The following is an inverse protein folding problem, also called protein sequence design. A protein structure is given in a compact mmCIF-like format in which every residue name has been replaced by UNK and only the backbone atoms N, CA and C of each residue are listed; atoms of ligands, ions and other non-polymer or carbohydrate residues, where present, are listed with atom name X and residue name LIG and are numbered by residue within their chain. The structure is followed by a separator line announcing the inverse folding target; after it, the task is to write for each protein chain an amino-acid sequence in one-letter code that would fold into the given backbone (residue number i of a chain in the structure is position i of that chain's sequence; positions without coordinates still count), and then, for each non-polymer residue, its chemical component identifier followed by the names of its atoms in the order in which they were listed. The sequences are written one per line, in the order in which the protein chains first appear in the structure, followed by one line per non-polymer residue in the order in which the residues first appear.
data_IF_692470375878
#
_entry.id   IF_692470375878
#
_cell.length_a   1.000
_cell.length_b   1.000
_cell.length_c   1.000
_cell.angle_alpha   90.00
_cell.angle_beta   90.00
_cell.angle_gamma   90.00
#
_symmetry.space_group_name_H-M   'P 1'
#
loop_
_entity.id
_entity.type
_entity.pdbx_description
1 polymer ?
#
# COMPACT_ATOMS: atom_id res chain seq x y z
N UNK A 1 58.06 23.23 34.18
CA UNK A 1 57.34 24.68 33.53
C UNK A 1 55.86 24.68 32.89
N UNK A 2 55.49 25.42 33.76
CA UNK A 2 54.18 26.03 33.64
C UNK A 2 54.06 27.10 32.34
N UNK A 3 53.15 27.71 31.62
CA UNK A 3 52.41 28.13 31.33
C UNK A 3 51.45 28.83 31.14
N UNK A 4 50.47 29.75 31.57
CA UNK A 4 49.15 30.10 32.32
C UNK A 4 48.46 30.22 31.26
N UNK A 5 46.69 30.44 32.15
CA UNK A 5 45.55 30.42 31.55
C UNK A 5 45.42 32.04 30.79
N UNK A 6 45.01 31.87 29.57
CA UNK A 6 44.13 33.23 29.00
C UNK A 6 43.05 33.47 29.37
N UNK A 7 42.92 34.73 29.97
CA UNK A 7 41.74 35.78 30.69
C UNK A 7 40.92 36.18 29.75
N UNK A 8 39.89 36.50 29.90
CA UNK A 8 38.76 36.86 29.37
C UNK A 8 39.02 38.80 29.17
N UNK A 9 39.13 38.88 27.43
CA UNK A 9 38.73 40.55 27.04
C UNK A 9 38.93 40.02 25.85
N UNK A 10 38.40 40.08 24.73
CA UNK A 10 37.39 41.08 24.18
C UNK A 10 36.00 40.55 23.29
N UNK A 11 34.60 41.01 23.78
CA UNK A 11 33.85 40.19 22.94
C UNK A 11 33.59 41.49 21.71
N UNK A 12 33.26 40.78 20.18
CA UNK A 12 32.71 41.68 19.40
C UNK A 12 31.07 41.00 19.84
N UNK A 13 30.20 41.99 19.71
CA UNK A 13 28.81 41.40 20.25
C UNK A 13 28.09 40.64 19.45
N UNK A 14 27.72 40.06 20.11
CA UNK A 14 26.92 38.59 19.44
C UNK A 14 25.84 39.25 18.82
N UNK A 15 26.57 39.20 17.21
CA UNK A 15 25.39 38.96 16.53
C UNK A 15 24.63 38.16 16.40
N UNK A 16 23.26 38.57 16.52
CA UNK A 16 22.28 37.49 16.59
C UNK A 16 22.37 36.37 15.21
N UNK A 17 22.67 35.60 15.61
CA UNK A 17 23.01 34.45 14.02
C UNK A 17 21.37 33.82 13.75
N UNK A 18 21.12 34.23 12.68
CA UNK A 18 19.95 34.76 12.18
C UNK A 18 19.51 32.61 12.05
N UNK A 19 17.99 32.98 11.97
CA UNK A 19 17.43 31.67 12.19
C UNK A 19 17.92 30.46 11.78
N UNK A 20 18.60 30.69 10.05
CA UNK A 20 18.62 29.88 9.33
C UNK A 20 20.12 29.83 9.28
N UNK A 21 21.34 30.01 10.41
CA UNK A 21 22.13 30.05 10.58
C UNK A 21 23.00 28.79 11.26
N UNK A 22 22.14 28.02 12.43
CA UNK A 22 22.27 27.01 13.08
C UNK A 22 22.40 25.51 12.26
N UNK A 23 21.75 25.29 11.33
CA UNK A 23 22.19 24.25 10.30
C UNK A 23 23.25 23.92 9.65
N UNK A 24 23.45 25.92 9.11
CA UNK A 24 24.94 25.49 8.37
C UNK A 24 26.26 25.36 9.19
N UNK A 25 25.75 25.70 10.36
CA UNK A 25 27.08 25.50 11.59
C UNK A 25 27.35 24.02 11.87
N UNK A 26 26.33 23.60 11.73
CA UNK A 26 26.21 21.38 11.97
C UNK A 26 26.79 20.96 10.58
N UNK A 27 26.34 21.67 9.62
CA UNK A 27 26.62 21.36 8.00
C UNK A 27 28.02 21.67 8.20
N UNK A 28 29.08 22.53 8.30
CA UNK A 28 30.53 22.96 8.17
C UNK A 28 31.14 21.89 9.33
N UNK A 29 30.72 21.62 10.60
CA UNK A 29 31.09 21.10 11.35
C UNK A 29 30.94 19.01 11.29
N UNK A 30 30.08 19.27 10.20
CA UNK A 30 29.95 17.30 9.77
C UNK A 30 31.17 17.31 8.71
N UNK A 31 31.66 18.34 7.96
CA UNK A 31 32.12 18.33 6.65
C UNK A 31 30.98 17.88 5.55
N UNK A 32 29.81 18.11 5.58
CA UNK A 32 28.59 17.79 4.91
C UNK A 32 28.06 18.84 4.07
N UNK A 33 27.78 18.31 2.74
CA UNK A 33 27.33 18.82 1.15
C UNK A 33 25.57 20.28 1.74
N UNK A 34 25.69 20.51 0.42
CA UNK A 34 24.40 21.76 0.75
C UNK A 34 23.30 20.59 0.68
N UNK A 35 23.16 19.47 0.33
CA UNK A 35 21.73 18.69 0.38
C UNK A 35 22.16 17.56 0.98
N UNK A 36 23.20 17.19 1.59
CA UNK A 36 23.53 15.87 2.95
C UNK A 36 22.62 16.31 4.20
N UNK A 37 21.83 14.70 4.37
CA UNK A 37 21.04 15.02 5.81
C UNK A 37 22.19 15.02 6.80
N UNK A 38 22.03 15.57 7.50
CA UNK A 38 22.83 15.21 9.18
C UNK A 38 21.67 14.83 9.94
N UNK A 39 22.60 13.91 10.89
CA UNK A 39 21.58 13.81 12.19
C UNK A 39 22.34 14.01 13.22
N UNK A 40 21.96 14.83 14.49
CA UNK A 40 22.98 14.84 15.69
C UNK A 40 22.05 13.72 16.69
N UNK A 41 22.82 13.34 17.40
CA UNK A 41 22.26 12.19 18.33
C UNK A 41 22.96 12.77 19.44
N UNK A 42 21.93 12.62 20.83
CA UNK A 42 21.92 12.88 22.19
C UNK A 42 23.37 11.84 22.29
N UNK A 43 23.57 11.93 24.12
CA UNK A 43 24.99 11.33 24.25
C UNK A 43 24.15 9.80 24.55
N UNK A 44 22.85 9.42 24.88
CA UNK A 44 22.34 8.44 25.22
C UNK A 44 21.89 7.69 23.88
N UNK A 45 21.97 8.51 22.50
CA UNK A 45 21.93 8.05 21.22
C UNK A 45 21.00 7.81 20.36
N UNK A 46 19.87 8.72 21.37
CA UNK A 46 18.94 9.55 20.84
C UNK A 46 18.91 10.33 19.52
N UNK A 47 18.30 10.72 18.46
CA UNK A 47 18.31 11.81 16.94
C UNK A 47 17.60 12.60 17.46
N UNK A 48 18.10 14.10 17.55
CA UNK A 48 17.45 15.27 18.10
C UNK A 48 17.45 15.74 17.22
N UNK A 49 16.21 17.07 16.86
CA UNK A 49 16.32 18.33 15.86
C UNK A 49 17.37 19.24 15.77
N UNK A 50 18.40 19.42 15.10
CA UNK A 50 19.65 20.55 15.07
C UNK A 50 18.05 21.70 15.29
N UNK A 51 18.06 22.28 16.38
CA UNK A 51 17.50 23.41 16.62
C UNK A 51 18.36 24.47 17.44
N UNK A 52 17.46 26.02 17.57
CA UNK A 52 18.04 27.00 18.53
C UNK A 52 18.06 26.67 19.87
N UNK A 53 17.25 25.78 20.51
CA UNK A 53 16.58 25.55 21.93
C UNK A 53 17.74 24.22 22.52
N UNK A 54 18.96 23.60 21.93
CA UNK A 54 19.94 22.52 21.88
C UNK A 54 20.46 22.83 23.14
N UNK A 55 20.33 21.85 24.02
CA UNK A 55 21.31 22.54 25.18
C UNK A 55 22.78 22.05 24.95
N UNK A 56 23.26 22.82 25.98
CA UNK A 56 25.02 22.90 25.78
C UNK A 56 25.54 21.38 25.48
N UNK A 57 26.71 21.30 24.97
CA UNK A 57 27.54 20.33 25.04
C UNK A 57 28.33 20.31 26.21
N UNK A 58 28.00 18.70 27.54
CA UNK A 58 29.71 18.74 27.91
C UNK A 58 30.36 17.51 27.94
N UNK A 59 31.64 17.78 28.04
CA UNK A 59 32.57 16.50 28.27
C UNK A 59 32.37 14.83 28.35
N UNK A 60 31.07 15.12 29.85
CA UNK A 60 30.40 13.62 29.66
C UNK A 60 28.55 13.42 29.05
N UNK A 61 28.86 14.51 28.30
CA UNK A 61 26.70 14.39 27.38
C UNK A 61 27.68 15.51 26.12
N UNK A 62 27.69 15.00 25.39
CA UNK A 62 28.70 14.98 24.37
C UNK A 62 27.12 14.79 22.89
N UNK A 63 26.37 15.50 21.98
CA UNK A 63 26.08 14.70 21.07
C UNK A 63 27.11 14.40 19.82
N UNK A 64 26.50 13.23 19.25
CA UNK A 64 27.31 13.05 18.25
C UNK A 64 26.57 13.34 16.95
N UNK A 65 27.55 13.88 16.17
CA UNK A 65 26.78 14.34 14.56
C UNK A 65 27.29 13.55 13.51
N UNK A 66 26.48 13.00 12.47
CA UNK A 66 26.80 11.89 11.22
C UNK A 66 26.31 12.69 10.08
N UNK A 67 26.75 12.49 9.44
CA UNK A 67 26.51 12.27 7.77
C UNK A 67 25.52 11.70 7.10
N UNK A 68 24.44 10.91 7.01
CA UNK A 68 23.62 10.22 6.88
C UNK A 68 22.99 9.48 5.71
N UNK A 69 22.99 10.41 4.50
CA UNK A 69 22.89 10.13 3.33
C UNK A 69 23.69 11.44 2.56
N UNK A 70 24.36 10.68 1.42
CA UNK A 70 24.98 12.06 0.31
C UNK A 70 24.99 12.10 -0.89
N UNK A 71 24.49 13.07 -1.40
CA UNK A 71 23.79 13.49 -2.56
C UNK A 71 24.64 12.94 -4.03
N UNK A 72 23.89 12.31 -4.53
CA UNK A 72 25.34 11.35 -5.57
C UNK A 72 24.88 11.57 -7.27
N UNK A 73 24.26 13.61 -7.11
CA UNK A 73 24.05 14.16 -8.37
C UNK A 73 25.45 15.14 -9.09
N UNK A 74 26.84 14.33 -8.76
CA UNK A 74 27.82 14.89 -9.65
C UNK A 74 27.59 13.64 -11.00
N UNK A 75 27.50 14.24 -11.95
CA UNK A 75 27.06 13.83 -13.85
C UNK A 75 28.36 12.43 -13.80
N UNK A 76 27.80 11.63 -14.73
CA UNK A 76 27.57 11.33 -15.95
C UNK A 76 26.58 10.82 -16.54
N UNK A 77 25.31 10.59 -15.52
CA UNK A 77 24.74 9.69 -16.07
C UNK A 77 23.82 10.11 -16.88
N UNK A 78 23.53 11.86 -17.48
CA UNK A 78 22.65 11.95 -18.93
C UNK A 78 23.17 11.85 -20.11
N UNK A 79 24.77 11.30 -20.11
CA UNK A 79 25.50 10.94 -21.90
C UNK A 79 25.68 9.54 -21.33
N UNK A 80 24.96 8.62 -20.40
CA UNK A 80 25.07 7.40 -20.65
C UNK A 80 23.79 6.75 -21.49
N UNK A 81 22.72 7.45 -20.86
CA UNK A 81 21.57 7.50 -21.73
C UNK A 81 21.25 7.18 -23.35
N UNK A 82 22.14 8.24 -23.60
CA UNK A 82 22.85 8.57 -25.11
C UNK A 82 23.34 6.95 -25.82
N UNK A 83 24.03 6.41 -24.55
CA UNK A 83 24.07 5.26 -25.66
C UNK A 83 23.43 3.81 -25.36
N UNK A 84 22.12 3.78 -24.62
CA UNK A 84 21.03 2.95 -23.83
C UNK A 84 20.34 2.62 -25.30
N UNK A 85 20.28 3.84 -26.12
CA UNK A 85 19.15 2.95 -27.65
C UNK A 85 20.60 2.88 -28.91
N UNK A 86 22.20 2.51 -28.25
CA UNK A 86 22.79 1.61 -29.63
C UNK A 86 23.95 1.92 -28.94
N UNK A 87 24.97 1.22 -28.66
CA UNK A 87 25.68 0.01 -28.50
C UNK A 87 26.66 -0.20 -29.58
N UNK A 88 27.87 -0.55 -28.90
CA UNK A 88 28.89 -1.72 -30.22
C UNK A 88 28.25 -2.99 -29.82
N UNK A 89 27.93 -3.53 -31.04
CA UNK A 89 27.13 -4.77 -30.78
C UNK A 89 28.15 -6.07 -30.99
N UNK A 90 29.52 -5.70 -31.44
CA UNK A 90 30.26 -6.67 -31.81
C UNK A 90 31.03 -7.58 -30.42
N UNK A 91 31.34 -7.00 -29.46
CA UNK A 91 30.96 -7.99 -27.90
C UNK A 91 30.17 -8.44 -27.43
N UNK A 92 28.91 -8.63 -27.64
CA UNK A 92 28.01 -9.16 -27.36
C UNK A 92 28.17 -10.88 -28.31
N UNK A 93 28.09 -10.40 -30.01
CA UNK A 93 27.77 -11.22 -30.06
C UNK A 93 28.83 -12.85 -30.34
N UNK A 94 29.84 -12.52 -30.28
CA UNK A 94 30.87 -13.16 -30.03
C UNK A 94 30.76 -14.03 -28.40
N UNK A 95 30.01 -13.38 -27.68
CA UNK A 95 29.60 -13.80 -26.38
C UNK A 95 28.33 -15.01 -26.51
N UNK A 96 27.61 -14.51 -27.28
CA UNK A 96 25.77 -15.03 -26.97
C UNK A 96 26.64 -16.58 -28.03
N UNK A 97 27.69 -16.41 -29.15
CA UNK A 97 27.64 -17.98 -29.77
C UNK A 97 28.61 -18.41 -28.76
N UNK A 98 29.23 -18.15 -27.88
CA UNK A 98 29.71 -19.58 -27.02
C UNK A 98 29.08 -19.86 -25.96
N UNK A 99 28.10 -18.94 -25.67
CA UNK A 99 26.89 -19.24 -24.74
C UNK A 99 25.75 -20.13 -24.93
N UNK A 100 25.14 -20.42 -26.18
CA UNK A 100 24.32 -20.70 -27.11
C UNK A 100 25.08 -22.45 -27.43
N UNK A 101 26.34 -22.56 -27.49
CA UNK A 101 26.39 -23.87 -26.99
C UNK A 101 26.82 -24.79 -26.14
N UNK A 102 26.75 -23.85 -25.13
CA UNK A 102 26.69 -24.68 -23.50
C UNK A 102 25.01 -24.26 -23.22
N UNK A 103 24.03 -23.92 -23.67
CA UNK A 103 22.50 -23.61 -23.04
C UNK A 103 21.96 -25.49 -23.83
N UNK A 104 22.37 -25.53 -24.96
CA UNK A 104 21.86 -26.49 -25.75
C UNK A 104 21.57 -28.07 -25.56
N UNK A 105 22.21 -28.35 -24.10
CA UNK A 105 22.97 -29.30 -23.57
C UNK A 105 22.37 -29.66 -22.40
N UNK A 106 21.86 -28.98 -21.78
CA UNK A 106 21.28 -28.69 -20.41
C UNK A 106 19.79 -28.72 -19.66
N UNK A 107 19.39 -29.42 -20.61
CA UNK A 107 17.32 -29.22 -20.47
C UNK A 107 16.94 -30.04 -19.04
N UNK A 108 16.26 -28.72 -18.48
CA UNK A 108 15.85 -29.51 -17.07
C UNK A 108 15.08 -28.71 -16.66
N UNK A 109 14.39 -27.40 -17.02
CA UNK A 109 13.05 -26.44 -17.20
C UNK A 109 12.40 -26.58 -15.86
N UNK A 110 12.98 -24.76 -14.98
CA UNK A 110 12.15 -24.11 -15.40
C UNK A 110 11.95 -22.63 -16.29
N UNK A 111 10.69 -22.37 -16.44
CA UNK A 111 10.55 -21.61 -17.95
C UNK A 111 11.45 -20.06 -17.43
N UNK A 112 12.30 -19.29 -18.37
CA UNK A 112 13.57 -18.30 -18.27
C UNK A 112 12.14 -17.24 -17.56
N UNK A 113 11.05 -17.12 -18.20
CA UNK A 113 10.38 -15.44 -17.56
C UNK A 113 9.80 -15.29 -16.05
N UNK A 114 10.06 -17.23 -15.47
CA UNK A 114 9.77 -16.82 -14.34
C UNK A 114 10.86 -16.60 -13.44
N UNK A 115 12.36 -16.95 -14.00
CA UNK A 115 13.79 -16.26 -13.71
C UNK A 115 13.88 -15.07 -13.49
N UNK A 116 13.05 -14.09 -14.86
CA UNK A 116 13.13 -12.69 -15.34
C UNK A 116 12.35 -12.19 -14.00
N UNK A 117 10.96 -12.58 -13.87
CA UNK A 117 10.28 -12.28 -13.04
C UNK A 117 10.41 -12.25 -11.59
N UNK A 118 10.94 -13.48 -11.15
CA UNK A 118 11.85 -13.47 -10.33
C UNK A 118 12.79 -11.95 -9.45
N UNK A 119 13.64 -11.69 -10.91
CA UNK A 119 14.51 -10.77 -10.38
C UNK A 119 13.87 -9.52 -10.35
N UNK A 120 12.44 -9.50 -11.35
CA UNK A 120 11.81 -7.96 -10.55
C UNK A 120 11.41 -8.05 -9.85
N UNK A 121 10.58 -8.83 -9.48
CA UNK A 121 9.99 -9.44 -8.17
C UNK A 121 10.97 -8.73 -6.53
N UNK A 122 12.23 -9.43 -7.06
CA UNK A 122 13.07 -9.20 -5.76
C UNK A 122 13.62 -7.90 -5.64
N UNK A 123 13.93 -7.49 -6.74
CA UNK A 123 14.17 -5.77 -6.79
C UNK A 123 13.46 -4.71 -6.51
N UNK A 124 12.02 -5.01 -6.56
CA UNK A 124 10.68 -4.93 -6.30
C UNK A 124 10.34 -4.60 -4.45
N UNK A 125 10.89 -5.62 -4.16
CA UNK A 125 10.91 -5.79 -2.58
C UNK A 125 11.66 -5.39 -1.92
N UNK A 126 13.04 -5.39 -2.71
CA UNK A 126 13.69 -3.79 -2.09
C UNK A 126 14.10 -3.05 -1.93
N UNK A 127 12.76 -2.13 -3.25
CA UNK A 127 12.83 -1.30 -3.69
C UNK A 127 11.79 -0.41 -2.12
N UNK A 128 10.57 -1.81 -2.05
CA UNK A 128 9.92 -1.29 -0.86
C UNK A 128 10.33 -1.23 0.53
N UNK A 129 11.48 -2.29 0.61
CA UNK A 129 12.10 -2.03 2.09
C UNK A 129 13.16 -1.50 2.35
N UNK A 130 13.25 -0.41 0.99
CA UNK A 130 15.06 0.79 1.83
C UNK A 130 13.97 1.94 1.33
N UNK A 131 12.71 2.42 1.64
CA UNK A 131 12.08 3.28 1.28
C UNK A 131 11.23 3.36 3.04
N UNK A 132 12.08 4.85 3.57
CA UNK A 132 11.41 4.56 4.85
C UNK A 132 10.08 5.11 5.29
N UNK A 133 9.67 6.02 4.36
CA UNK A 133 8.43 6.66 4.13
C UNK A 133 7.16 5.46 3.91
N UNK A 134 7.27 4.61 3.83
CA UNK A 134 6.33 3.10 3.76
C UNK A 134 6.65 2.28 4.78
N UNK A 135 6.87 2.82 6.24
CA UNK A 135 6.68 2.55 7.31
C UNK A 135 5.21 2.58 8.06
N UNK A 136 4.55 3.55 7.60
CA UNK A 136 3.28 3.59 8.25
C UNK A 136 2.18 2.18 7.54
N UNK A 137 2.57 1.19 6.85
CA UNK A 137 2.45 -0.11 6.81
C UNK A 137 2.45 -1.05 7.89
N UNK A 138 3.27 -0.67 9.01
CA UNK A 138 2.59 -1.38 10.61
C UNK A 138 3.84 -1.94 11.26
N UNK A 139 4.64 -1.94 11.82
CA UNK A 139 5.83 -1.62 12.15
C UNK A 139 6.25 -1.01 13.70
N UNK A 140 5.76 -1.35 15.39
CA UNK A 140 6.34 -0.90 16.58
C UNK A 140 6.92 0.27 16.58
N UNK A 141 7.22 1.08 18.00
CA UNK A 141 5.98 1.70 18.71
C UNK A 141 6.72 1.82 19.57
N UNK A 142 6.95 3.08 20.41
CA UNK A 142 6.50 3.62 22.18
C UNK A 142 6.30 4.66 22.57
N UNK A 143 5.31 5.05 23.23
CA UNK A 143 4.47 5.86 23.83
C UNK A 143 4.55 6.51 25.34
N UNK A 144 4.07 7.72 25.71
CA UNK A 144 3.99 8.11 27.36
C UNK A 144 2.91 8.86 27.37
N UNK A 145 2.00 8.43 28.39
CA UNK A 145 0.37 8.60 28.91
C UNK A 145 -0.30 10.21 29.35
N UNK A 146 -0.80 10.26 29.04
CA UNK A 146 -2.18 11.54 29.47
C UNK A 146 -3.80 11.16 29.77
N UNK A 147 -3.94 11.59 30.73
CA UNK A 147 -5.94 11.34 31.00
C UNK A 147 -6.71 12.03 30.57
N UNK A 148 -7.92 11.55 30.36
CA UNK A 148 -8.80 11.59 29.64
C UNK A 148 -10.25 12.65 29.95
N UNK A 149 -10.60 13.43 29.26
CA UNK A 149 -12.38 13.77 29.44
C UNK A 149 -12.81 13.71 27.79
N UNK A 150 -13.49 13.47 27.41
CA UNK A 150 -14.38 13.34 26.26
C UNK A 150 -15.18 14.82 25.41
N UNK A 151 -15.04 15.40 24.36
CA UNK A 151 -15.83 16.38 23.59
C UNK A 151 -16.99 16.17 22.74
N UNK A 152 -17.81 16.52 22.69
CA UNK A 152 -19.29 16.74 22.69
C UNK A 152 -20.16 16.35 20.87
N UNK A 153 -18.69 16.17 19.77
CA UNK A 153 -18.96 16.55 18.47
C UNK A 153 -19.02 15.47 17.66
N UNK A 154 -19.19 14.29 18.18
CA UNK A 154 -19.81 12.83 17.45
C UNK A 154 -20.69 13.08 17.09
N UNK A 155 -21.08 13.08 15.68
CA UNK A 155 -22.24 12.81 14.77
C UNK A 155 -22.90 10.98 14.77
N UNK A 156 -23.99 10.90 15.33
CA UNK A 156 -24.13 9.59 15.53
C UNK A 156 -24.55 8.86 14.60
N UNK A 157 -23.84 8.53 13.46
CA UNK A 157 -24.13 7.43 12.50
C UNK A 157 -23.88 6.12 12.76
N UNK A 158 -24.93 5.10 12.22
CA UNK A 158 -24.64 3.91 12.93
C UNK A 158 -23.44 3.60 11.96
N UNK A 159 -22.71 2.84 12.56
CA UNK A 159 -21.43 2.09 11.48
C UNK A 159 -21.65 0.80 10.67
N UNK A 160 -22.46 -0.08 11.70
CA UNK A 160 -23.06 -0.77 10.59
C UNK A 160 -24.15 -0.95 9.99
N UNK A 161 -24.57 -0.99 8.72
CA UNK A 161 -26.10 -0.93 7.61
C UNK A 161 -27.30 -1.10 8.50
N UNK A 162 -28.15 -1.07 8.57
CA UNK A 162 -29.65 -1.38 9.20
C UNK A 162 -30.24 -2.59 8.48
N UNK A 163 -30.84 -3.20 9.67
CA UNK A 163 -31.65 -4.73 8.56
C UNK A 163 -32.39 -4.00 7.23
N UNK A 164 -32.98 -2.97 7.32
CA UNK A 164 -33.50 -2.37 6.24
C UNK A 164 -32.51 -2.28 4.92
N UNK A 165 -31.62 -1.50 5.29
CA UNK A 165 -31.13 -1.09 4.08
C UNK A 165 -30.48 -2.82 3.56
N UNK A 166 -29.76 -3.80 4.28
CA UNK A 166 -29.32 -5.29 3.80
C UNK A 166 -30.81 -5.27 2.70
N UNK A 167 -31.43 -5.53 3.39
CA UNK A 167 -32.48 -6.30 2.71
C UNK A 167 -33.28 -5.71 1.31
N UNK A 168 -33.36 -4.03 1.21
CA UNK A 168 -33.18 -3.51 0.16
C UNK A 168 -32.54 -4.03 -0.69
N UNK A 169 -31.00 -4.22 -0.31
CA UNK A 169 -30.19 -4.89 -1.59
C UNK A 169 -30.56 -5.72 -1.90
N UNK A 170 -30.49 -6.56 -0.81
CA UNK A 170 -30.88 -7.88 -1.61
C UNK A 170 -32.44 -8.63 -2.57
N UNK A 171 -33.28 -7.53 -2.41
CA UNK A 171 -34.33 -7.79 -2.98
C UNK A 171 -34.03 -7.21 -4.31
N UNK A 172 -33.08 -5.91 -4.30
CA UNK A 172 -32.72 -5.55 -6.09
C UNK A 172 -31.84 -6.41 -6.83
N UNK A 173 -31.05 -7.04 -5.63
CA UNK A 173 -30.10 -8.20 -6.21
C UNK A 173 -30.98 -9.52 -7.23
N UNK A 174 -32.17 -9.88 -6.01
CA UNK A 174 -32.64 -11.14 -6.44
C UNK A 174 -33.83 -10.56 -7.77
N UNK A 175 -33.78 -9.49 -8.23
CA UNK A 175 -34.99 -8.88 -8.95
C UNK A 175 -33.84 -8.83 -10.44
N UNK A 176 -32.40 -8.54 -10.13
CA UNK A 176 -31.57 -8.25 -11.40
C UNK A 176 -30.71 -9.45 -11.39
N UNK A 177 -30.61 -10.66 -10.89
CA UNK A 177 -30.43 -11.93 -10.89
C UNK A 177 -30.48 -12.72 -12.12
N UNK A 178 -31.61 -12.04 -13.09
CA UNK A 178 -32.02 -12.47 -14.19
C UNK A 178 -31.62 -11.44 -15.49
N UNK A 179 -31.20 -10.48 -15.48
CA UNK A 179 -30.72 -9.33 -16.00
C UNK A 179 -28.93 -9.66 -16.63
N UNK A 180 -29.12 -10.14 -18.05
CA UNK A 180 -27.66 -10.32 -18.34
C UNK A 180 -26.77 -9.08 -18.37
N UNK A 181 -25.72 -8.75 -18.54
CA UNK A 181 -24.41 -7.49 -18.37
C UNK A 181 -24.21 -7.37 -19.57
N UNK A 182 -24.33 -6.36 -20.26
CA UNK A 182 -24.48 -6.30 -21.88
C UNK A 182 -22.53 -6.38 -22.12
N UNK A 183 -22.50 -6.91 -23.67
CA UNK A 183 -21.00 -7.08 -23.47
C UNK A 183 -20.50 -6.52 -23.69
N UNK A 184 -20.42 -4.94 -23.98
CA UNK A 184 -19.73 -3.38 -23.54
C UNK A 184 -19.72 -3.20 -22.21
N UNK A 185 -20.74 -3.48 -21.32
CA UNK A 185 -20.33 -3.10 -19.77
C UNK A 185 -19.06 -4.21 -19.48
N UNK A 186 -19.31 -5.79 -19.89
CA UNK A 186 -18.13 -6.45 -19.47
C UNK A 186 -16.84 -6.54 -19.92
N UNK A 187 -16.65 -5.85 -20.91
CA UNK A 187 -15.48 -5.44 -21.90
C UNK A 187 -15.03 -3.99 -20.89
N UNK A 188 -15.79 -3.02 -20.43
CA UNK A 188 -15.12 -2.12 -19.76
C UNK A 188 -15.34 -2.28 -18.00
N UNK A 189 -15.70 -3.37 -17.86
CA UNK A 189 -15.32 -3.60 -16.42
C UNK A 189 -13.74 -3.99 -16.27
N UNK A 190 -13.41 -4.86 -17.14
CA UNK A 190 -12.02 -5.22 -17.65
C UNK A 190 -10.96 -4.08 -17.78
N UNK A 191 -11.48 -2.59 -17.50
CA UNK A 191 -10.34 -1.74 -17.32
C UNK A 191 -10.09 -0.80 -16.52
N UNK A 192 -8.99 -0.38 -16.19
CA UNK A 192 -8.66 0.22 -15.09
C UNK A 192 -9.15 1.35 -14.77
N UNK A 193 -9.81 2.02 -16.01
CA UNK A 193 -10.69 3.00 -16.07
C UNK A 193 -11.99 3.32 -15.77
N UNK A 194 -12.68 1.93 -15.28
CA UNK A 194 -14.18 1.78 -15.35
C UNK A 194 -14.24 3.16 -14.17
N UNK A 195 -15.55 3.00 -14.07
CA UNK A 195 -16.02 4.32 -12.96
C UNK A 195 -17.13 3.55 -12.12
N UNK A 196 -16.62 3.66 -10.41
CA UNK A 196 -17.63 3.18 -10.02
C UNK A 196 -18.19 4.14 -9.62
N UNK A 197 -18.97 4.82 -9.47
CA UNK A 197 -19.57 5.83 -9.22
C UNK A 197 -20.86 6.09 -9.39
N UNK A 198 -21.10 5.55 -10.93
CA UNK A 198 -22.44 5.10 -10.91
C UNK A 198 -23.29 3.93 -11.05
N UNK A 199 -22.70 2.99 -9.78
CA UNK A 199 -23.41 2.23 -9.90
C UNK A 199 -23.86 2.05 -8.01
N UNK A 200 -24.57 1.42 -8.14
CA UNK A 200 -25.65 1.28 -6.60
C UNK A 200 -24.95 -0.12 -6.24
N UNK A 201 -25.39 -0.29 -4.81
CA UNK A 201 -24.53 -1.50 -4.17
C UNK A 201 -24.78 -2.74 -4.84
N UNK A 202 -26.42 -2.63 -4.96
CA UNK A 202 -27.14 -4.23 -5.78
C UNK A 202 -26.25 -4.26 -7.02
N UNK A 203 -26.17 -3.45 -8.01
CA UNK A 203 -25.50 -3.33 -9.15
C UNK A 203 -23.87 -3.75 -9.18
N UNK A 204 -23.18 -2.86 -8.06
CA UNK A 204 -22.11 -3.64 -7.64
C UNK A 204 -21.98 -5.46 -7.44
N UNK A 205 -22.84 -5.88 -6.66
CA UNK A 205 -22.91 -7.16 -6.41
C UNK A 205 -23.31 -7.84 -7.55
N UNK A 206 -23.89 -7.74 -8.45
CA UNK A 206 -23.64 -8.34 -9.84
C UNK A 206 -22.83 -8.19 -10.87
N UNK A 207 -21.99 -6.85 -10.37
CA UNK A 207 -20.73 -6.91 -11.46
C UNK A 207 -19.65 -7.47 -10.40
N UNK A 208 -19.30 -7.79 -9.23
CA UNK A 208 -18.36 -9.10 -8.65
C UNK A 208 -18.89 -10.41 -9.04
N UNK A 209 -20.15 -10.83 -9.18
CA UNK A 209 -20.70 -12.05 -9.67
C UNK A 209 -19.96 -12.45 -11.18
N UNK A 210 -20.23 -11.17 -11.96
CA UNK A 210 -19.79 -11.21 -13.29
C UNK A 210 -18.21 -11.51 -13.31
N UNK A 211 -17.70 -10.64 -12.47
CA UNK A 211 -15.86 -11.09 -12.49
C UNK A 211 -15.33 -12.40 -12.09
N UNK A 212 -16.42 -13.10 -11.47
CA UNK A 212 -15.84 -14.07 -11.06
C UNK A 212 -16.40 -15.19 -11.61
N UNK A 213 -17.61 -15.57 -12.39
CA UNK A 213 -18.09 -16.29 -13.72
C UNK A 213 -16.83 -16.06 -14.85
N UNK A 214 -16.96 -14.90 -15.53
CA UNK A 214 -15.71 -14.69 -16.34
C UNK A 214 -14.03 -14.75 -16.26
N UNK A 215 -13.75 -15.15 -15.10
CA UNK A 215 -12.27 -16.00 -14.46
C UNK A 215 -12.56 -16.98 -14.28
N UNK A 216 -14.24 -17.80 -14.92
CA UNK A 216 -14.15 -19.29 -14.90
C UNK A 216 -14.33 -20.00 -13.83
N UNK A 217 -14.34 -18.92 -12.46
CA UNK A 217 -14.20 -19.84 -10.97
C UNK A 217 -15.55 -20.76 -10.73
N UNK A 218 -16.69 -20.76 -11.00
CA UNK A 218 -17.83 -21.27 -11.14
C UNK A 218 -17.38 -22.52 -11.63
N UNK A 219 -16.85 -22.97 -12.95
CA UNK A 219 -16.75 -24.08 -13.61
C UNK A 219 -15.10 -24.87 -12.44
N UNK A 220 -14.46 -24.39 -12.59
CA UNK A 220 -12.85 -24.62 -12.45
C UNK A 220 -12.88 -25.29 -10.79
N UNK A 221 -14.16 -24.31 -10.09
CA UNK A 221 -13.78 -24.43 -8.65
C UNK A 221 -15.26 -25.33 -8.27
N UNK A 222 -16.31 -25.68 -9.27
CA UNK A 222 -17.71 -26.11 -9.07
C UNK A 222 -17.90 -25.81 -7.73
N UNK A 223 -18.27 -24.14 -7.96
CA UNK A 223 -18.59 -23.50 -7.27
C UNK A 223 -20.29 -23.28 -7.51
N UNK A 224 -21.17 -23.40 -6.46
CA UNK A 224 -22.91 -23.43 -6.59
C UNK A 224 -22.90 -21.62 -6.91
N UNK A 225 -23.62 -20.98 -7.76
CA UNK A 225 -24.12 -19.61 -8.00
C UNK A 225 -24.61 -19.44 -6.85
N UNK A 226 -25.55 -19.75 -6.07
CA UNK A 226 -26.04 -19.78 -4.92
C UNK A 226 -24.98 -19.01 -3.43
N UNK A 227 -24.17 -20.54 -3.80
CA UNK A 227 -23.33 -19.82 -2.72
C UNK A 227 -22.64 -18.74 -3.09
N UNK A 228 -22.51 -18.57 -4.06
CA UNK A 228 -21.24 -17.30 -4.58
C UNK A 228 -22.11 -15.87 -4.28
N UNK A 229 -23.57 -16.45 -4.44
CA UNK A 229 -24.49 -15.21 -4.17
C UNK A 229 -24.13 -14.91 -2.58
N UNK A 230 -24.31 -16.01 -1.95
CA UNK A 230 -24.48 -15.75 -0.53
C UNK A 230 -22.98 -14.98 0.66
N UNK A 231 -22.31 -15.98 -0.05
CA UNK A 231 -21.01 -15.40 -0.01
C UNK A 231 -20.75 -13.76 -0.20
N UNK A 232 -20.83 -13.15 -1.60
CA UNK A 232 -20.78 -12.04 -1.78
C UNK A 232 -21.87 -10.78 -0.98
N UNK A 233 -22.53 -11.48 -0.65
CA UNK A 233 -23.84 -10.84 0.10
C UNK A 233 -23.28 -10.79 1.67
N UNK A 234 -22.86 -11.71 2.54
CA UNK A 234 -22.07 -11.68 3.63
C UNK A 234 -20.92 -11.03 3.35
N UNK A 235 -19.89 -10.30 2.81
CA UNK A 235 -19.16 -9.43 2.45
C UNK A 235 -19.67 -8.10 2.38
N UNK A 236 -20.90 -7.95 1.56
CA UNK A 236 -21.70 -6.85 1.99
C UNK A 236 -21.88 -6.30 3.13
N UNK A 237 -22.31 -7.52 3.77
CA UNK A 237 -23.24 -7.20 5.39
C UNK A 237 -22.07 -6.42 6.36
N UNK A 238 -20.81 -7.04 5.64
CA UNK A 238 -19.82 -7.21 6.54
C UNK A 238 -19.01 -5.72 6.42
N UNK A 239 -18.94 -4.76 5.03
CA UNK A 239 -18.63 -3.77 5.27
C UNK A 239 -19.37 -2.78 6.18
N UNK A 240 -18.59 -1.62 6.41
CA UNK A 240 -19.05 -0.73 7.67
C UNK A 240 -19.34 0.62 6.94
N UNK A 241 -20.72 1.83 6.78
CA UNK A 241 -20.58 2.62 6.49
C UNK A 241 -20.10 4.01 6.94
N UNK A 242 -18.36 3.92 6.30
CA UNK A 242 -17.35 4.49 6.88
C UNK A 242 -16.97 5.72 5.48
N UNK A 243 -16.59 6.60 5.83
CA UNK A 243 -16.07 7.30 4.52
C UNK A 243 -15.48 7.00 3.10
N UNK A 244 -14.04 5.80 3.47
CA UNK A 244 -13.30 5.83 2.75
C UNK A 244 -13.35 4.17 2.61
N UNK A 245 -13.05 3.53 3.70
CA UNK A 245 -13.20 1.87 3.82
C UNK A 245 -14.31 0.79 4.01
N UNK A 246 -14.86 1.18 2.97
CA UNK A 246 -16.48 0.72 2.92
C UNK A 246 -16.58 -0.10 1.55
N UNK A 247 -17.79 -0.78 1.60
CA UNK A 247 -18.37 -1.93 0.15
C UNK A 247 -18.24 -1.24 -1.19
N UNK A 248 -17.68 0.33 -1.39
CA UNK A 248 -17.41 1.05 -2.97
C UNK A 248 -15.95 0.56 -3.04
N UNK A 249 -15.12 0.79 -1.87
CA UNK A 249 -14.05 0.24 -1.66
C UNK A 249 -13.16 -0.92 -2.31
N UNK A 250 -13.89 -1.89 -1.19
CA UNK A 250 -13.82 -3.24 -1.56
C UNK A 250 -14.27 -3.19 -3.01
N UNK A 251 -15.29 -2.77 -3.55
CA UNK A 251 -15.58 -2.85 -5.23
C UNK A 251 -14.30 -2.52 -6.15
N UNK A 252 -14.07 -1.44 -5.65
CA UNK A 252 -12.81 -0.60 -6.52
C UNK A 252 -11.41 -1.41 -6.29
N UNK A 253 -10.78 -2.14 -5.28
CA UNK A 253 -10.12 -2.89 -5.09
C UNK A 253 -10.25 -4.39 -5.92
N UNK A 254 -11.22 -5.18 -5.87
CA UNK A 254 -11.78 -6.09 -6.69
C UNK A 254 -11.87 -6.00 -8.50
N UNK A 255 -12.51 -4.67 -8.53
CA UNK A 255 -12.31 -4.25 -10.19
C UNK A 255 -11.07 -4.10 -10.59
N UNK A 256 -10.37 -3.26 -9.57
CA UNK A 256 -8.68 -3.13 -10.14
C UNK A 256 -7.95 -4.11 -10.41
N UNK A 257 -8.19 -5.14 -9.30
CA UNK A 257 -7.55 -6.53 -9.14
C UNK A 257 -7.85 -7.23 -10.56
N UNK A 258 -8.85 -7.39 -10.93
CA UNK A 258 -9.98 -7.52 -12.46
C UNK A 258 -9.12 -6.80 -13.55
N UNK A 259 -9.25 -5.84 -13.51
CA UNK A 259 -8.24 -5.07 -14.48
C UNK A 259 -7.21 -5.66 -14.93
N UNK A 260 -6.59 -5.66 -13.87
CA UNK A 260 -5.17 -5.88 -13.78
C UNK A 260 -4.75 -7.31 -14.37
N UNK A 261 -5.58 -8.53 -13.72
CA UNK A 261 -5.88 -9.61 -14.43
C UNK A 261 -5.63 -9.79 -15.74
N UNK A 262 -6.46 -9.01 -16.62
CA UNK A 262 -7.00 -8.93 -18.19
C UNK A 262 -5.51 -8.66 -18.74
N UNK A 263 -5.35 -6.71 -18.41
CA UNK A 263 -4.37 -5.91 -18.77
C UNK A 263 -2.93 -6.83 -18.96
N UNK A 264 -2.45 -7.20 -17.94
CA UNK A 264 -1.59 -8.22 -17.91
C UNK A 264 -1.08 -9.84 -18.18
N UNK A 265 -2.33 -10.37 -18.30
CA UNK A 265 -2.80 -11.68 -19.25
C UNK A 265 -2.49 -12.70 -17.55
N UNK A 266 -2.39 -12.27 -16.56
CA UNK A 266 -2.03 -13.27 -15.72
C UNK A 266 -3.37 -14.56 -15.94
N UNK A 267 -3.81 -14.90 -16.11
CA UNK A 267 -5.02 -15.62 -16.32
C UNK A 267 -4.26 -17.04 -17.31
N UNK A 268 -3.04 -16.69 -18.00
CA UNK A 268 -2.53 -17.37 -18.63
C UNK A 268 -0.88 -17.65 -18.00
N UNK A 269 -0.84 -17.09 -17.08
CA UNK A 269 0.63 -16.97 -16.11
C UNK A 269 0.74 -17.65 -14.75
N UNK A 270 -0.50 -17.63 -13.86
CA UNK A 270 -1.03 -18.09 -12.93
C UNK A 270 -2.02 -19.26 -12.83
N UNK A 271 -2.06 -20.26 -11.99
CA UNK A 271 -3.04 -20.92 -11.90
C UNK A 271 -4.46 -20.58 -11.47
N UNK A 272 -5.79 -21.05 -12.03
CA UNK A 272 -7.03 -20.32 -11.62
C UNK A 272 -6.91 -20.46 -9.90
N UNK A 273 -6.34 -21.35 -8.83
CA UNK A 273 -6.71 -20.79 -7.78
C UNK A 273 -5.64 -19.64 -7.24
N UNK A 274 -4.79 -19.45 -7.95
CA UNK A 274 -3.60 -17.95 -7.49
C UNK A 274 -4.71 -16.83 -7.83
N UNK A 275 -5.62 -16.84 -9.04
CA UNK A 275 -6.38 -15.97 -9.29
C UNK A 275 -7.92 -15.85 -8.34
N UNK A 276 -8.27 -16.80 -7.83
CA UNK A 276 -9.33 -17.22 -7.15
C UNK A 276 -8.72 -16.75 -5.49
N UNK A 277 -7.68 -16.66 -4.94
CA UNK A 277 -7.25 -15.89 -4.18
C UNK A 277 -6.96 -14.98 -4.21
N UNK A 278 -6.32 -14.09 -4.80
CA UNK A 278 -5.98 -12.99 -5.48
C UNK A 278 -7.84 -12.24 -5.41
N UNK A 279 -8.60 -13.02 -6.31
CA UNK A 279 -9.74 -12.08 -6.70
C UNK A 279 -10.60 -12.12 -5.03
N UNK A 280 -10.75 -13.45 -4.12
CA UNK A 280 -10.91 -13.42 -2.76
C UNK A 280 -10.35 -13.06 -2.09
N UNK A 281 -9.01 -12.41 -1.93
CA UNK A 281 -8.41 -11.86 -0.95
C UNK A 281 -9.00 -10.10 -1.29
N UNK A 282 -9.08 -9.71 -2.43
CA UNK A 282 -9.64 -8.17 -2.68
C UNK A 282 -11.18 -7.58 -2.26
N UNK A 283 -11.88 -8.88 -2.68
CA UNK A 283 -12.98 -8.81 -1.73
C UNK A 283 -12.81 -8.49 -0.24
N UNK A 284 -12.40 -9.30 0.18
CA UNK A 284 -12.22 -9.45 1.76
C UNK A 284 -11.20 -8.44 2.79
N UNK A 285 -10.51 -8.29 1.82
CA UNK A 285 -9.22 -7.05 2.64
C UNK A 285 -9.79 -6.32 3.93
N UNK A 286 -10.41 -5.47 3.28
CA UNK A 286 -11.27 -4.76 4.25
C UNK A 286 -12.28 -4.90 5.20
N UNK A 287 -12.71 -6.02 5.80
CA UNK A 287 -13.93 -6.54 6.12
C UNK A 287 -14.26 -6.03 7.78
N UNK A 288 -15.26 -5.33 7.89
CA UNK A 288 -15.76 -5.05 9.70
C UNK A 288 -14.57 -3.87 9.56
N UNK A 289 -13.51 -3.07 9.07
CA UNK A 289 -13.30 -1.94 9.13
C UNK A 289 -13.77 -0.40 9.96
N UNK A 290 -13.79 -0.46 11.13
CA UNK A 290 -13.98 0.77 11.91
C UNK A 290 -14.21 2.06 11.49
N UNK A 291 -13.41 2.44 10.57
CA UNK A 291 -12.89 4.03 10.34
C UNK A 291 -11.74 4.20 10.95
N UNK A 292 -10.69 4.00 11.61
CA UNK A 292 -9.44 4.06 12.42
C UNK A 292 -8.39 2.99 12.47
N UNK A 293 -7.41 3.27 12.09
CA UNK A 293 -6.27 3.02 11.32
C UNK A 293 -5.53 2.42 12.79
N UNK A 294 -4.56 1.39 12.42
CA UNK A 294 -4.27 0.10 13.59
C UNK A 294 -3.33 1.22 14.18
N UNK A 295 -2.74 2.72 13.95
CA UNK A 295 -2.11 3.78 14.87
C UNK A 295 -3.14 4.21 16.09
N UNK A 296 -4.52 4.11 15.90
CA UNK A 296 -5.61 4.57 16.13
C UNK A 296 -5.71 3.06 17.71
N UNK A 297 -6.11 2.25 16.98
CA UNK A 297 -6.22 0.84 17.28
C UNK A 297 -5.34 0.65 18.91
N UNK A 298 -3.83 0.93 18.30
CA UNK A 298 -2.74 0.82 19.22
C UNK A 298 -3.07 1.63 20.18
N UNK A 299 -3.13 3.10 19.98
CA UNK A 299 -2.94 3.91 20.84
C UNK A 299 -3.77 4.00 22.29
N UNK A 300 -5.29 3.62 21.41
CA UNK A 300 -6.39 3.73 22.25
C UNK A 300 -6.68 2.51 23.07
N UNK A 301 -5.54 1.73 22.71
CA UNK A 301 -5.22 0.23 23.56
C UNK A 301 -7.30 -0.89 23.02
N UNK A 302 -7.40 -0.87 21.96
CA UNK A 302 -8.61 -1.39 21.30
C UNK A 302 -9.49 -2.76 21.95
N UNK A 303 -9.87 -3.20 21.72
CA UNK A 303 -9.96 -4.71 21.88
C UNK A 303 -9.53 -5.43 20.99
N UNK A 304 -9.37 -4.52 19.50
CA UNK A 304 -8.79 -5.17 18.24
C UNK A 304 -7.43 -5.18 18.84
N UNK A 305 -6.49 -4.16 19.54
CA UNK A 305 -5.34 -4.39 19.56
C UNK A 305 -5.08 -5.47 20.63
N UNK A 306 -5.20 -5.23 21.47
CA UNK A 306 -5.50 -6.34 22.89
C UNK A 306 -5.48 -7.42 22.27
N UNK A 307 -5.96 -8.01 21.65
CA UNK A 307 -6.38 -9.68 20.79
C UNK A 307 -5.64 -10.08 20.04
N UNK A 308 -5.13 -9.46 18.97
CA UNK A 308 -3.77 -9.35 18.53
C UNK A 308 -2.10 -8.59 18.90
N UNK A 309 -2.44 -8.44 19.99
CA UNK A 309 -1.32 -7.40 20.42
C UNK A 309 -0.37 -7.22 19.73
N UNK A 310 -1.18 -5.94 19.31
CA UNK A 310 -0.69 -5.03 18.28
C UNK A 310 0.25 -5.07 17.37
N UNK A 311 -0.12 -6.97 16.85
CA UNK A 311 0.87 -7.05 15.29
C UNK A 311 -0.48 -7.00 14.33
N UNK A 312 -0.37 -5.99 13.40
CA UNK A 312 -1.45 -5.68 12.34
C UNK A 312 -3.25 -5.87 12.53
N UNK A 313 -3.53 -5.14 13.91
CA UNK A 313 -4.86 -5.70 14.15
C UNK A 313 -5.77 -6.04 13.29
N UNK A 314 -5.94 -4.89 12.64
CA UNK A 314 -6.97 -4.98 11.63
C UNK A 314 -6.60 -5.72 10.85
N UNK A 315 -5.77 -5.58 10.05
CA UNK A 315 -5.73 -6.77 8.90
C UNK A 315 -5.84 -8.69 9.36
N UNK A 316 -5.24 -8.53 10.58
CA UNK A 316 -5.95 -9.53 11.42
C UNK A 316 -7.28 -10.15 11.58
N UNK A 317 -8.23 -8.96 11.87
CA UNK A 317 -9.18 -8.62 11.98
C UNK A 317 -10.21 -8.92 10.86
N UNK A 318 -9.89 -8.71 9.75
CA UNK A 318 -10.16 -8.99 8.44
C UNK A 318 -10.09 -9.92 8.14
N UNK A 319 -9.17 -10.87 7.75
CA UNK A 319 -8.98 -12.18 7.71
C UNK A 319 -9.55 -13.11 8.50
N UNK A 320 -9.20 -12.88 9.68
CA UNK A 320 -10.43 -13.12 10.50
C UNK A 320 -12.06 -13.95 10.18
N UNK A 321 -12.27 -12.57 9.94
CA UNK A 321 -14.00 -12.25 9.43
C UNK A 321 -14.49 -12.75 7.69
N UNK A 322 -12.83 -12.70 7.36
CA UNK A 322 -13.59 -13.21 5.76
C UNK A 322 -13.54 -14.93 6.25
N UNK A 323 -12.87 -15.47 6.66
CA UNK A 323 -12.84 -17.34 7.35
C UNK A 323 -13.87 -17.25 8.10
N UNK A 324 -14.39 -16.46 9.11
CA UNK A 324 -15.86 -16.74 9.57
C UNK A 324 -16.51 -16.86 8.67
N UNK A 325 -16.94 -15.89 7.48
CA UNK A 325 -17.90 -15.68 6.59
C UNK A 325 -17.35 -17.56 5.61
N UNK A 326 -16.29 -17.12 4.73
CA UNK A 326 -16.38 -18.61 4.36
C UNK A 326 -16.86 -20.29 4.61
N UNK A 327 -16.71 -20.51 5.99
CA UNK A 327 -16.78 -21.32 7.06
C UNK A 327 -18.62 -21.66 6.94
N UNK A 328 -19.51 -20.22 6.92
CA UNK A 328 -20.51 -20.49 6.93
C UNK A 328 -21.81 -20.91 6.13
N UNK A 329 -20.68 -20.25 4.77
CA UNK A 329 -21.32 -20.70 3.45
C UNK A 329 -21.92 -21.85 2.65
N UNK A 330 -22.49 -22.19 2.65
CA UNK A 330 -23.63 -23.33 2.19
C UNK A 330 -24.04 -23.48 0.56
N UNK A 331 -24.08 -24.30 0.19
CA UNK A 331 -23.76 -25.81 0.52
C UNK A 331 -22.54 -26.44 0.20
N UNK A 332 -21.81 -25.51 -0.26
CA UNK A 332 -19.82 -25.92 -0.32
C UNK A 332 -19.36 -24.44 0.36
N UNK A 333 -18.13 -24.54 0.38
CA UNK A 333 -17.33 -23.54 0.91
C UNK A 333 -16.27 -23.07 -0.11
N UNK A 334 -16.39 -22.19 -0.59
CA UNK A 334 -15.70 -21.21 -2.22
C UNK A 334 -14.57 -21.73 -1.85
N UNK A 335 -13.86 -21.81 -0.82
CA UNK A 335 -12.24 -22.35 -0.40
C UNK A 335 -12.00 -23.70 0.45
N UNK A 336 -11.83 -24.76 -0.03
CA UNK A 336 -11.61 -26.07 0.92
C UNK A 336 -10.37 -26.14 1.46
N UNK A 337 -9.58 -26.56 2.43
CA UNK A 337 -8.90 -27.19 2.61
C UNK A 337 -7.96 -28.09 2.13
N UNK A 338 -8.84 -28.92 1.21
CA UNK A 338 -8.44 -29.57 -0.35
C UNK A 338 -8.00 -28.94 -1.13
N UNK A 339 -8.18 -27.50 -1.78
CA UNK A 339 -7.74 -26.92 -2.48
C UNK A 339 -6.69 -26.02 -2.41
N UNK A 340 -6.80 -25.73 -1.55
CA UNK A 340 -5.58 -25.15 -0.70
C UNK A 340 -4.18 -25.71 -0.40
N UNK A 341 -4.47 -27.28 -0.40
CA UNK A 341 -3.32 -28.67 0.09
C UNK A 341 -2.72 -28.82 -1.52
N UNK A 342 -3.02 -28.50 -2.87
CA UNK A 342 -2.97 -29.10 -3.83
C UNK A 342 -1.72 -28.41 -4.20
N UNK A 343 -1.49 -26.94 -3.93
CA UNK A 343 -0.40 -26.16 -4.04
C UNK A 343 1.09 -26.83 -3.66
N UNK A 344 1.30 -27.82 -2.94
CA UNK A 344 2.35 -28.50 -2.49
C UNK A 344 3.43 -29.29 -3.41
N UNK A 345 2.56 -29.14 -4.21
CA UNK A 345 3.78 -29.89 -5.93
C UNK A 345 4.36 -28.99 -6.40
N UNK A 346 4.50 -27.68 -6.33
CA UNK A 346 5.12 -26.48 -6.93
C UNK A 346 6.88 -26.31 -5.99
N UNK A 347 7.91 -25.90 -6.89
CA UNK A 347 8.84 -25.51 -5.95
C UNK A 347 9.17 -24.80 -5.47
N UNK A 348 9.32 -24.33 -3.87
CA UNK A 348 9.12 -23.67 -3.18
C UNK A 348 9.58 -22.54 -3.72
N UNK A 349 10.56 -21.96 -4.47
CA UNK A 349 11.08 -20.61 -5.02
C UNK A 349 9.96 -20.43 -5.38
N UNK A 350 9.38 -21.00 -6.52
CA UNK A 350 8.27 -20.63 -7.48
C UNK A 350 6.99 -19.57 -6.65
N UNK A 351 6.57 -20.90 -5.70
CA UNK A 351 5.62 -20.50 -4.94
C UNK A 351 6.28 -19.23 -4.12
N UNK A 352 7.07 -18.97 -3.80
CA UNK A 352 7.66 -17.35 -2.97
C UNK A 352 7.49 -16.38 -3.91
N UNK A 353 7.97 -16.32 -4.97
CA UNK A 353 7.86 -15.67 -6.36
C UNK A 353 6.38 -15.28 -6.43
N UNK A 354 5.27 -16.29 -6.59
CA UNK A 354 4.03 -16.04 -6.90
C UNK A 354 3.37 -15.53 -5.93
N UNK A 355 3.73 -15.64 -4.36
CA UNK A 355 3.23 -14.97 -3.46
C UNK A 355 3.33 -14.04 -3.19
N UNK A 356 4.54 -13.55 -3.49
CA UNK A 356 5.09 -12.09 -3.41
C UNK A 356 4.39 -11.12 -4.35
N UNK A 357 4.57 -11.97 -6.03
CA UNK A 357 3.85 -11.01 -6.72
C UNK A 357 1.73 -10.56 -6.11
N UNK A 358 1.24 -11.88 -5.84
CA UNK A 358 0.24 -11.64 -5.51
C UNK A 358 -0.14 -10.54 -4.21
N UNK A 359 0.70 -10.24 -3.32
CA UNK A 359 0.83 -9.38 -2.33
C UNK A 359 1.08 -8.07 -3.15
N UNK A 360 1.99 -8.00 -4.03
CA UNK A 360 2.27 -6.74 -4.90
C UNK A 360 0.66 -6.20 -5.37
N UNK A 361 0.58 -7.19 -6.22
CA UNK A 361 -0.86 -6.80 -7.14
C UNK A 361 -1.83 -6.54 -6.09
N UNK A 362 -2.57 -6.94 -4.98
CA UNK A 362 -3.02 -6.78 -3.80
C UNK A 362 -2.89 -5.03 -3.45
N UNK A 363 -1.76 -4.84 -3.24
CA UNK A 363 -1.40 -3.96 -2.79
C UNK A 363 -1.26 -2.53 -3.67
N UNK A 364 -0.85 -2.69 -4.94
CA UNK A 364 -0.89 -1.89 -6.18
C UNK A 364 -3.02 -1.64 -5.96
N UNK A 365 -3.88 -2.64 -6.05
CA UNK A 365 -5.57 -3.18 -6.32
C UNK A 365 -5.80 -1.79 -5.08
N UNK A 366 -5.35 -1.86 -4.01
CA UNK A 366 -6.14 -1.41 -2.58
C UNK A 366 -5.71 0.05 -2.75
N UNK A 367 -4.51 0.84 -3.35
CA UNK A 367 -4.49 2.41 -3.16
C UNK A 367 -4.44 2.58 -4.78
N UNK A 368 -5.27 2.13 -5.74
CA UNK A 368 -5.22 2.32 -6.91
C UNK A 368 -6.13 3.23 -7.19
N UNK A 369 -7.06 4.28 -6.44
CA UNK A 369 -7.79 5.05 -6.77
C UNK A 369 -7.01 6.24 -7.88
N UNK A 370 -5.74 7.11 -7.18
CA UNK A 370 -5.34 7.58 -8.10
C UNK A 370 -5.05 7.47 -9.87
N UNK A 371 -4.73 5.67 -9.91
CA UNK A 371 -4.80 5.57 -11.55
C UNK A 371 -5.78 5.42 -12.21
N UNK A 372 -7.11 6.05 -11.37
CA UNK A 372 -8.75 6.03 -12.77
C UNK A 372 -8.15 7.37 -13.12
N UNK A 373 -9.54 8.10 -13.64
CA UNK A 373 -9.77 9.04 -14.51
C UNK A 373 -10.13 10.16 -12.77
N UNK A 374 -9.57 11.14 -13.17
CA UNK A 374 -9.63 11.80 -12.14
C UNK A 374 -10.98 12.01 -11.55
N UNK A 375 -11.74 12.23 -12.47
CA UNK A 375 -13.15 12.28 -12.09
C UNK A 375 -13.98 11.22 -11.29
N UNK A 376 -13.22 9.97 -11.27
CA UNK A 376 -13.05 8.74 -10.50
C UNK A 376 -12.62 8.78 -8.96
N UNK A 377 -11.38 9.50 -9.74
CA UNK A 377 -10.07 9.44 -8.66
C UNK A 377 -10.71 10.57 -7.47
N UNK A 378 -11.14 11.95 -7.37
CA UNK A 378 -11.46 13.15 -6.94
C UNK A 378 -12.24 12.60 -5.64
N UNK A 379 -13.30 12.15 -6.05
CA UNK A 379 -14.21 12.02 -4.72
C UNK A 379 -14.12 11.06 -4.29
N UNK A 380 -12.89 9.79 -4.21
CA UNK A 380 -12.12 9.04 -3.44
C UNK A 380 -11.12 9.63 -2.42
N UNK A 381 -10.82 10.99 -2.62
CA UNK A 381 -9.96 11.77 -1.68
C UNK A 381 -10.65 12.68 -0.43
N UNK A 382 -11.64 12.92 -0.76
CA UNK A 382 -12.73 13.56 -0.25
C UNK A 382 -12.80 12.67 0.68
N UNK A 383 -13.41 11.26 0.38
CA UNK A 383 -13.49 10.17 1.43
C UNK A 383 -12.57 10.19 2.62
N UNK A 384 -11.13 10.39 1.64
CA UNK A 384 -10.56 9.42 2.64
C UNK A 384 -9.52 10.77 3.59
N UNK A 385 -9.98 11.94 3.46
CA UNK A 385 -9.31 13.17 4.02
C UNK A 385 -10.80 13.06 5.42
N UNK A 386 -11.91 12.90 4.98
CA UNK A 386 -12.98 12.69 6.07
C UNK A 386 -13.02 11.58 6.92
N UNK A 387 -12.07 10.55 6.69
CA UNK A 387 -11.80 9.42 7.48
C UNK A 387 -10.47 9.91 8.50
N UNK A 388 -9.74 9.78 7.44
CA UNK A 388 -8.30 10.65 8.34
C UNK A 388 -8.74 11.94 9.43
N UNK A 389 -9.80 12.61 8.86
CA UNK A 389 -10.09 14.07 9.65
C UNK A 389 -10.82 13.58 11.16
N UNK A 390 -11.47 12.79 10.47
CA UNK A 390 -12.74 11.74 11.27
C UNK A 390 -11.67 11.10 12.98
N UNK A 391 -10.67 10.74 12.32
CA UNK A 391 -9.35 9.99 13.34
C UNK A 391 -8.56 10.78 13.76
N UNK A 392 -8.10 11.76 13.27
CA UNK A 392 -7.11 13.04 14.11
C UNK A 392 -8.68 13.77 14.67
N UNK A 393 -9.50 13.82 14.61
CA UNK A 393 -10.15 14.85 15.47
C UNK A 393 -10.55 14.05 17.23
N UNK A 394 -10.56 12.80 16.81
CA UNK A 394 -10.77 11.78 18.04
C UNK A 394 -9.69 11.62 18.92
N UNK A 395 -8.12 11.49 18.41
CA UNK A 395 -7.40 11.44 18.67
C UNK A 395 -6.81 12.81 19.40
N UNK A 396 -7.33 14.00 18.83
CA UNK A 396 -6.76 15.24 19.58
C UNK A 396 -8.07 15.38 21.15
N UNK A 397 -9.16 14.88 20.73
CA UNK A 397 -10.13 15.23 21.93
C UNK A 397 -9.72 13.75 22.90
N UNK A 398 -9.04 12.50 22.29
CA UNK A 398 -8.60 11.57 23.51
C UNK A 398 -7.60 11.76 23.94
N UNK A 399 -6.63 13.01 23.66
CA UNK A 399 -5.01 12.84 23.75
C UNK A 399 -4.37 12.06 23.56
N UNK A 400 -5.06 11.49 22.47
CA UNK A 400 -3.79 10.24 21.75
C UNK A 400 -2.76 11.50 20.53
N UNK A 401 -1.95 10.77 20.22
CA UNK A 401 -1.03 11.23 18.98
C UNK A 401 -1.71 11.09 17.73
N UNK A 402 -1.28 12.26 17.58
CA UNK A 402 -2.28 12.55 16.14
C UNK A 402 -1.09 12.67 14.67
N UNK A 403 -1.66 11.26 14.06
CA UNK A 403 -0.45 11.77 12.72
C UNK A 403 -0.64 13.20 11.88
N UNK A 404 0.74 13.62 11.95
CA UNK A 404 0.24 15.35 11.29
C UNK A 404 -0.30 15.19 9.72
N UNK A 405 0.14 14.18 8.88
CA UNK A 405 -0.71 13.88 7.55
C UNK A 405 -2.39 13.24 7.76
N UNK A 406 -2.86 13.23 8.77
CA UNK A 406 -4.21 13.28 8.99
C UNK A 406 -4.76 14.28 9.79
N UNK A 407 -3.94 15.22 9.94
CA UNK A 407 -4.45 16.60 10.63
C UNK A 407 -5.42 17.22 9.90
N UNK A 408 -6.71 17.38 10.55
CA UNK A 408 -7.26 18.44 9.29
C UNK A 408 -6.96 20.04 9.02
N UNK A 409 -5.99 19.90 10.64
CA UNK A 409 -5.54 22.11 10.62
C UNK A 409 -4.15 21.83 9.73
N UNK A 410 -3.61 20.93 9.21
CA UNK A 410 -2.87 20.92 8.42
C UNK A 410 -2.49 20.33 7.23
N UNK A 411 -3.38 19.37 6.75
CA UNK A 411 -4.01 18.76 5.32
C UNK A 411 -4.20 19.35 4.51
N UNK A 412 -4.05 19.47 3.04
CA UNK A 412 -4.68 20.21 1.96
C UNK A 412 -4.97 18.71 1.23
N UNK A 413 -5.86 18.53 0.39
CA UNK A 413 -5.63 17.82 -0.74
C UNK A 413 -4.63 17.98 -1.42
N UNK A 414 -3.95 18.54 -2.18
CA UNK A 414 -2.31 18.37 -2.93
C UNK A 414 -1.49 18.17 -2.27
N UNK A 415 -1.48 18.24 -0.93
CA UNK A 415 -0.26 18.26 0.25
C UNK A 415 -0.68 16.60 0.69
N UNK A 416 -1.83 15.80 0.57
CA UNK A 416 -1.87 14.48 0.93
C UNK A 416 -1.54 13.56 -0.34
N UNK A 417 -2.07 14.30 -1.76
CA UNK A 417 -1.78 13.43 -2.84
C UNK A 417 -0.15 13.71 -3.34
N UNK A 418 0.34 14.63 -3.46
CA UNK A 418 1.62 15.04 -4.44
C UNK A 418 2.77 14.02 -3.86
N UNK A 419 3.04 13.97 -2.39
CA UNK A 419 4.01 13.09 -1.81
C UNK A 419 3.46 11.42 -2.02
N UNK A 420 2.14 11.08 -2.03
CA UNK A 420 1.75 10.03 -2.16
C UNK A 420 2.11 9.08 -3.75
N UNK A 421 1.64 10.04 -4.79
CA UNK A 421 1.84 9.90 -5.74
C UNK A 421 3.15 9.31 -6.76
N UNK A 422 3.68 10.87 -6.01
CA UNK A 422 5.33 10.59 -6.64
C UNK A 422 5.92 9.61 -6.31
N UNK A 423 5.75 9.26 -4.67
CA UNK A 423 7.16 8.15 -3.97
C UNK A 423 6.40 7.02 -3.42
N UNK A 424 5.06 6.71 -3.77
CA UNK A 424 4.23 5.49 -3.40
C UNK A 424 3.49 4.74 -4.73
N UNK A 425 2.71 5.66 -5.41
CA UNK A 425 1.97 5.04 -6.45
C UNK A 425 2.49 4.70 -7.71
N UNK A 426 3.09 5.91 -8.13
CA UNK A 426 4.48 6.05 -9.44
C UNK A 426 5.54 4.86 -9.72
N UNK A 427 6.14 4.73 -8.09
CA UNK A 427 7.13 3.75 -8.70
C UNK A 427 6.29 2.67 -8.57
N UNK A 428 5.26 1.87 -7.33
CA UNK A 428 4.71 0.73 -8.10
C UNK A 428 4.25 0.09 -9.31
N UNK A 429 3.52 1.82 -10.13
CA UNK A 429 2.79 1.11 -11.23
C UNK A 429 3.94 0.93 -12.42
N UNK A 430 5.34 2.00 -12.38
CA UNK A 430 6.11 1.75 -13.09
C UNK A 430 7.13 0.59 -13.17
N UNK A 431 6.74 0.07 -11.78
CA UNK A 431 7.42 -1.44 -11.93
C UNK A 431 6.73 -2.64 -12.28
N UNK A 432 5.31 -2.17 -12.09
CA UNK A 432 4.44 -3.59 -12.62
C UNK A 432 4.06 -3.31 -14.28
N UNK A 433 4.53 -2.16 -14.88
CA UNK A 433 4.93 -1.71 -16.08
C UNK A 433 5.99 -2.28 -17.05
N UNK A 434 7.03 -2.61 -16.00
CA UNK A 434 8.54 -3.13 -16.01
C UNK A 434 8.28 -4.76 -16.20
N UNK A 435 7.66 -5.43 -15.50
CA UNK A 435 7.23 -6.79 -15.29
C UNK A 435 6.41 -6.91 -16.29
N UNK A 436 5.27 -6.02 -16.46
CA UNK A 436 4.54 -7.07 -17.77
C UNK A 436 4.48 -5.50 -18.83
N UNK A 437 4.75 -5.38 -19.71
CA UNK A 437 5.10 -4.84 -20.82
C UNK A 437 4.39 -4.65 -21.51
N UNK A 438 3.31 -3.90 -21.45
CA UNK A 438 2.11 -3.50 -22.65
C UNK A 438 2.02 -2.24 -22.77
N UNK A 439 1.36 -1.96 -24.36
CA UNK A 439 1.42 -0.40 -24.60
C UNK A 439 -0.08 0.19 -23.84
N UNK A 440 -0.77 -0.77 -23.15
CA UNK A 440 -2.09 -0.30 -22.46
C UNK A 440 -2.15 0.54 -20.88
N UNK A 441 -0.38 0.52 -20.69
CA UNK A 441 0.27 1.17 -19.46
C UNK A 441 -0.25 2.55 -19.41
N UNK A 442 -0.30 3.07 -19.94
CA UNK A 442 -0.30 4.88 -20.61
C UNK A 442 -1.44 5.31 -20.35
N UNK A 443 -2.33 4.43 -20.02
CA UNK A 443 -3.61 5.36 -19.38
C UNK A 443 -3.62 4.85 -17.72
N UNK A 444 -2.77 4.42 -16.95
CA UNK A 444 -2.64 4.26 -15.87
C UNK A 444 -1.41 4.91 -15.13
N UNK A 445 -0.46 5.70 -16.38
CA UNK A 445 0.48 6.64 -15.55
C UNK A 445 0.34 7.87 -16.17
N UNK A 446 -0.53 8.54 -16.51
CA UNK A 446 -0.95 9.75 -17.01
C UNK A 446 -1.37 10.70 -15.90
N UNK A 447 -1.19 10.20 -14.79
CA UNK A 447 -1.78 10.46 -13.33
C UNK A 447 -0.54 12.06 -13.04
#
# INVERSE_FOLDING_TARGET
MGIEPVTAASRPEASICGLSAVPDLFRAAAEAGPHDILKLYSPEGNIINICPGLEPNSAASCYRLEVVAADCHSEPLGKLLAGALGFDLSSMEKRLQGLEKKVLFAAGQTPAVVLEMKKRVDWFREKLESVEHLSWLGFYKDLSEGRQQPSPFYHKRSLHKTREEVERVREKVLQMSSLEVSEELRRYLKTPTFDNWQWEDAEIMVLLQVMFTDLDFISSFNIEPEALQHFLFEVYRRYNNIPFHNFKHCFCVTQMMYGLIWLTDLRNKLEDIDLLIMMTSAVCHDLDHTGYNNAYQINAQTELALRYNDISPLENHHCAVAFQILQRVRPRPLLTSTQLNRHQTVPHFISEIKSQLMMILIKVSDISNEARPMEVAEPWLDCLLQEFFNQSDVEKLEGLPVSPFMDRDKVTKPSSQIGFIRFVLLPLFMELANLFPSKRWAVCLEV
#
